data_IF_055871617728
#
_entry.id   IF_055871617728
#
_cell.length_a   1.000
_cell.length_b   1.000
_cell.length_c   1.000
_cell.angle_alpha   90.00
_cell.angle_beta   90.00
_cell.angle_gamma   90.00
#
_symmetry.space_group_name_H-M   'P 1'
#
loop_
_entity.id
_entity.type
_entity.pdbx_description
1 polymer ?
#
# COMPACT_ATOMS: atom_id res chain seq x y z
N UNK A 1 -8.00 13.76 -0.57
CA UNK A 1 -8.38 13.26 -1.97
C UNK A 1 -7.89 12.12 -2.91
N UNK A 2 -8.48 11.09 -3.25
CA UNK A 2 -7.63 10.58 -4.13
C UNK A 2 -6.55 11.22 -5.03
N UNK A 3 -5.55 10.55 -5.19
CA UNK A 3 -4.42 11.37 -6.65
C UNK A 3 -4.83 10.64 -7.61
N UNK A 4 -5.22 9.67 -7.60
CA UNK A 4 -5.78 9.24 -9.19
C UNK A 4 -7.03 8.59 -8.65
N UNK A 5 -7.95 8.38 -9.77
CA UNK A 5 -9.34 7.66 -10.18
C UNK A 5 -8.95 6.44 -10.60
N UNK A 6 -9.05 5.10 -9.97
CA UNK A 6 -8.85 3.82 -10.32
C UNK A 6 -10.12 3.11 -10.56
N UNK A 7 -10.18 2.10 -11.41
CA UNK A 7 -11.37 1.09 -11.10
C UNK A 7 -11.40 0.07 -10.74
N UNK A 8 -11.94 -0.88 -9.88
CA UNK A 8 -11.43 -2.16 -9.78
C UNK A 8 -11.76 -3.52 -10.29
N UNK A 9 -10.91 -4.15 -10.41
CA UNK A 9 -11.21 -5.23 -11.20
C UNK A 9 -12.00 -6.66 -10.23
N UNK A 10 -12.51 -7.33 -10.49
CA UNK A 10 -13.13 -8.32 -9.83
C UNK A 10 -12.52 -9.29 -8.92
N UNK A 11 -12.51 -9.35 -7.67
CA UNK A 11 -11.70 -10.06 -6.73
C UNK A 11 -11.59 -11.43 -7.22
N UNK A 12 -10.54 -12.10 -6.95
CA UNK A 12 -10.34 -13.64 -6.98
C UNK A 12 -11.25 -14.79 -6.19
N UNK A 13 -11.87 -15.69 -6.03
CA UNK A 13 -12.87 -16.51 -5.67
C UNK A 13 -11.72 -17.44 -5.11
N UNK A 14 -10.62 -17.53 -4.88
CA UNK A 14 -9.86 -18.55 -4.36
C UNK A 14 -9.00 -17.80 -3.32
N UNK A 15 -9.14 -18.01 -2.17
CA UNK A 15 -9.02 -17.37 -0.73
C UNK A 15 -7.17 -16.78 -1.00
N UNK A 16 -6.31 -17.50 -1.21
CA UNK A 16 -4.89 -17.07 -1.04
C UNK A 16 -4.69 -16.25 -2.20
N UNK A 17 -5.47 -16.33 -3.46
CA UNK A 17 -5.43 -15.20 -4.62
C UNK A 17 -5.92 -13.69 -4.28
N UNK A 18 -7.26 -13.91 -3.57
CA UNK A 18 -8.32 -12.66 -2.92
C UNK A 18 -7.33 -11.72 -1.98
N UNK A 19 -6.69 -12.88 -1.27
CA UNK A 19 -5.47 -12.01 -0.08
C UNK A 19 -4.56 -11.78 -0.47
N UNK A 20 -3.74 -12.06 -1.32
CA UNK A 20 -2.78 -11.19 -2.08
C UNK A 20 -3.60 -10.13 -3.02
N UNK A 21 -4.56 -10.36 -3.58
CA UNK A 21 -5.26 -9.23 -4.50
C UNK A 21 -5.50 -8.00 -3.43
N UNK A 22 -6.11 -8.46 -2.11
CA UNK A 22 -6.33 -6.96 -1.58
C UNK A 22 -5.22 -6.52 -1.61
N UNK A 23 -4.24 -6.86 -0.97
CA UNK A 23 -2.69 -6.59 -0.51
C UNK A 23 -2.46 -5.68 -1.25
N UNK A 24 -2.24 -6.08 -2.68
CA UNK A 24 -1.90 -5.15 -3.74
C UNK A 24 -2.72 -4.22 -4.24
N UNK A 25 -4.29 -4.14 -3.77
CA UNK A 25 -4.99 -2.87 -3.74
C UNK A 25 -4.36 -2.25 -2.84
N UNK A 26 -4.16 -2.58 -1.65
CA UNK A 26 -3.86 -1.56 -0.66
C UNK A 26 -2.63 -1.06 -1.46
N UNK A 27 -1.65 -1.76 -1.88
CA UNK A 27 -0.17 -1.26 -2.56
C UNK A 27 -0.33 -0.06 -3.56
N UNK A 28 -1.50 -0.17 -4.13
CA UNK A 28 -1.66 0.32 -5.20
C UNK A 28 -2.05 1.70 -4.76
N UNK A 29 -2.90 1.37 -3.69
CA UNK A 29 -3.53 3.32 -3.13
C UNK A 29 -2.41 3.65 -2.62
N UNK A 30 -1.57 3.23 -1.83
CA UNK A 30 -0.01 3.83 -0.91
C UNK A 30 0.87 4.26 -2.23
N UNK A 31 0.69 3.48 -3.13
CA UNK A 31 1.60 4.13 -4.47
C UNK A 31 0.82 5.39 -5.14
N UNK A 32 0.51 5.41 -5.52
CA UNK A 32 -0.78 6.53 -6.14
C UNK A 32 -0.82 7.69 -5.24
N UNK A 33 -1.32 7.50 -3.66
CA UNK A 33 -1.44 8.94 -2.82
C UNK A 33 -0.21 9.13 -2.36
N UNK A 34 0.84 8.27 -1.95
CA UNK A 34 1.78 8.75 -1.35
C UNK A 34 2.90 8.94 -2.21
N UNK A 35 3.47 7.62 -2.83
CA UNK A 35 4.85 8.07 -3.69
C UNK A 35 4.56 8.72 -4.69
N UNK A 36 3.67 8.62 -5.61
CA UNK A 36 3.30 9.00 -6.70
C UNK A 36 3.21 11.03 -6.33
N UNK A 37 2.63 10.95 -5.38
CA UNK A 37 2.06 12.67 -5.19
C UNK A 37 3.78 12.90 -4.54
N UNK A 38 4.45 12.52 -3.83
CA UNK A 38 5.51 13.06 -3.26
C UNK A 38 6.69 13.44 -4.25
N UNK A 39 6.31 12.35 -5.90
CA UNK A 39 7.33 12.43 -6.75
C UNK A 39 6.82 13.59 -7.68
N UNK A 40 5.70 13.93 -7.80
CA UNK A 40 4.71 15.11 -8.52
C UNK A 40 5.01 16.62 -7.71
N UNK A 41 5.52 16.18 -6.44
CA UNK A 41 5.75 17.50 -5.75
C UNK A 41 7.11 17.70 -6.21
N UNK A 42 8.25 16.94 -6.48
CA UNK A 42 9.62 17.36 -6.80
C UNK A 42 9.38 18.21 -7.91
N UNK A 43 10.83 19.22 -7.42
CA UNK A 43 10.88 20.75 -8.45
C UNK A 43 11.15 19.97 -9.54
N UNK A 44 10.48 20.68 -10.63
CA UNK A 44 10.93 20.22 -12.18
C UNK A 44 12.43 20.64 -12.41
N UNK A 45 12.92 21.63 -11.99
CA UNK A 45 14.26 22.18 -12.26
C UNK A 45 15.31 21.34 -11.56
N UNK A 46 15.09 20.34 -10.59
CA UNK A 46 15.97 19.80 -10.15
C UNK A 46 17.20 19.02 -11.02
N UNK A 47 18.11 18.98 -10.84
CA UNK A 47 19.57 18.09 -11.79
C UNK A 47 19.15 16.83 -11.24
N UNK A 48 20.00 16.25 -12.25
CA UNK A 48 19.62 14.37 -12.24
C UNK A 48 20.07 13.75 -10.73
N UNK A 49 20.98 13.95 -10.51
CA UNK A 49 21.68 13.65 -9.23
C UNK A 49 21.28 13.99 -8.09
N UNK A 50 20.38 15.24 -7.79
CA UNK A 50 19.58 15.94 -6.87
C UNK A 50 18.34 15.04 -7.06
N UNK A 51 17.37 14.96 -8.10
CA UNK A 51 16.62 14.04 -8.76
C UNK A 51 16.13 12.89 -8.16
N UNK A 52 17.46 12.17 -8.37
CA UNK A 52 17.69 10.31 -8.56
C UNK A 52 17.78 10.34 -6.31
N UNK A 53 18.23 11.28 -5.96
CA UNK A 53 18.44 11.15 -4.69
C UNK A 53 17.35 11.37 -3.93
N UNK A 54 16.60 12.44 -4.15
CA UNK A 54 14.93 12.68 -3.65
C UNK A 54 13.76 11.80 -4.28
N UNK A 55 14.29 10.42 -5.54
CA UNK A 55 13.41 9.70 -6.01
C UNK A 55 13.82 8.31 -4.51
N UNK A 56 15.26 8.34 -4.48
CA UNK A 56 15.45 7.30 -3.59
C UNK A 56 15.33 7.71 -1.67
N UNK A 57 14.95 8.88 -1.47
CA UNK A 57 14.54 9.24 -0.09
C UNK A 57 13.08 8.91 -0.48
N UNK A 58 12.37 9.28 -1.16
CA UNK A 58 10.97 8.94 -1.56
C UNK A 58 10.72 7.15 -1.50
N UNK A 59 11.50 6.28 -2.49
CA UNK A 59 11.21 4.91 -1.83
C UNK A 59 11.51 4.59 -0.85
N UNK A 60 12.82 5.02 0.23
CA UNK A 60 13.04 4.33 1.35
C UNK A 60 12.24 4.37 2.34
N UNK A 61 11.52 6.01 2.31
CA UNK A 61 10.52 6.44 3.09
C UNK A 61 9.05 5.73 2.89
N UNK A 62 8.77 5.34 1.59
CA UNK A 62 7.53 4.32 1.19
C UNK A 62 7.72 3.21 1.92
N UNK A 63 9.12 2.46 1.62
CA UNK A 63 9.23 1.22 2.17
C UNK A 63 9.19 0.98 3.81
N UNK A 64 9.70 2.06 4.64
CA UNK A 64 9.92 2.31 5.97
C UNK A 64 8.03 2.54 6.64
N UNK A 65 7.53 2.97 5.77
CA UNK A 65 6.59 2.90 5.92
C UNK A 65 5.44 1.82 6.14
N UNK A 66 5.87 0.94 4.93
CA UNK A 66 5.37 -0.21 4.51
C UNK A 66 5.79 -0.90 6.00
N UNK A 67 7.03 -1.09 6.67
CA UNK A 67 7.58 -2.04 7.51
C UNK A 67 6.19 -2.02 8.58
N UNK A 68 6.39 -0.47 9.02
CA UNK A 68 5.48 -0.14 10.01
C UNK A 68 3.70 -0.82 10.09
N UNK A 69 3.36 -0.75 8.52
CA UNK A 69 2.06 -1.56 8.54
C UNK A 69 1.86 -3.06 8.49
N UNK A 70 2.92 -3.20 8.33
CA UNK A 70 2.90 -4.92 8.21
C UNK A 70 3.33 -5.68 9.82
N UNK A 71 3.12 -4.57 10.55
CA UNK A 71 3.46 -4.81 11.98
C UNK A 71 5.25 -5.14 12.53
N UNK A 72 6.09 -4.56 11.66
CA UNK A 72 7.41 -4.62 12.18
C UNK A 72 7.79 -3.05 12.58
N UNK A 73 7.40 -2.91 13.73
CA UNK A 73 7.02 -1.46 14.41
C UNK A 73 7.51 -2.03 15.82
N UNK A 74 8.19 -0.95 16.36
CA UNK A 74 8.04 -1.20 18.22
C UNK A 74 6.40 -0.80 18.60
N UNK A 75 6.23 -1.20 19.73
CA UNK A 75 5.20 -0.44 20.39
C UNK A 75 5.43 0.08 21.81
N UNK A 76 4.77 1.42 22.07
CA UNK A 76 5.23 1.63 23.62
C UNK A 76 4.26 1.16 24.67
N UNK A 77 4.85 0.31 25.69
CA UNK A 77 3.93 -0.43 26.41
C UNK A 77 4.69 0.36 27.65
N UNK A 78 3.67 0.00 28.76
CA UNK A 78 4.09 0.26 30.43
C UNK A 78 3.55 -1.16 31.14
N UNK A 79 3.08 -0.92 32.49
CA UNK A 79 2.82 -2.30 33.04
C UNK A 79 1.41 -2.62 32.94
N UNK A 80 0.71 -1.78 32.16
CA UNK A 80 -0.94 -1.86 32.24
C UNK A 80 -1.19 -1.98 30.50
N UNK A 81 -0.38 -1.17 29.67
CA UNK A 81 -1.46 -0.81 28.46
C UNK A 81 -0.29 -0.64 27.38
N UNK A 82 -0.27 -1.32 26.34
CA UNK A 82 0.30 -0.66 24.87
C UNK A 82 -0.19 -0.17 23.98
N UNK A 83 0.12 0.42 23.12
CA UNK A 83 -0.26 1.24 21.89
C UNK A 83 0.52 0.70 21.05
N UNK A 84 -0.05 0.59 19.82
CA UNK A 84 0.70 -0.14 18.69
C UNK A 84 -0.79 0.32 17.69
N UNK A 85 0.52 0.10 16.69
CA UNK A 85 -0.30 0.83 14.92
C UNK A 85 -0.88 -0.41 14.56
N UNK A 86 -2.03 -0.17 13.79
CA UNK A 86 -2.74 -1.09 12.89
C UNK A 86 -3.04 -0.47 11.48
N UNK A 87 -3.01 -1.43 10.49
CA UNK A 87 -3.95 -0.71 9.37
C UNK A 87 -4.58 -1.64 8.85
N UNK A 88 -6.10 -1.74 8.33
CA UNK A 88 -6.83 -2.17 8.03
C UNK A 88 -7.11 -1.85 6.21
N UNK A 89 -7.07 -2.94 5.23
CA UNK A 89 -8.07 -2.15 4.32
C UNK A 89 -9.15 -3.17 4.11
N UNK A 90 -10.48 -2.29 3.97
CA UNK A 90 -11.52 -3.16 3.05
C UNK A 90 -12.14 -3.20 2.29
N UNK A 91 -12.59 -4.47 1.87
CA UNK A 91 -13.32 -4.44 0.46
C UNK A 91 -15.16 -4.01 0.99
N UNK A 92 -15.63 -3.27 0.23
CA UNK A 92 -16.59 -2.50 0.68
C UNK A 92 -17.73 -3.01 -0.86
N UNK A 93 -18.71 -4.38 -0.13
CA UNK A 93 -19.96 -4.31 -1.57
C UNK A 93 -21.23 -2.62 -1.17
N UNK A 94 -20.93 -2.25 -2.62
CA UNK A 94 -21.19 -0.80 -2.78
C UNK A 94 -22.88 -0.92 -2.63
N UNK A 95 -23.51 -1.97 -3.18
CA UNK A 95 -25.18 -2.15 -3.20
C UNK A 95 -25.38 -2.34 -2.08
N UNK A 96 -24.82 -2.81 -1.03
CA UNK A 96 -25.34 -3.40 0.57
C UNK A 96 -24.77 -1.98 1.59
N UNK A 97 -23.85 -1.21 1.16
CA UNK A 97 -22.82 -0.74 2.28
C UNK A 97 -21.86 -0.97 3.37
N UNK A 98 -21.87 -2.74 3.13
CA UNK A 98 -21.07 -3.83 4.15
C UNK A 98 -19.70 -4.07 3.38
N UNK A 99 -18.88 -3.95 4.58
CA UNK A 99 -17.58 -4.66 4.11
C UNK A 99 -17.92 -5.78 4.07
N UNK A 100 -17.49 -6.82 3.12
CA UNK A 100 -17.79 -7.86 2.58
C UNK A 100 -16.00 -8.81 2.83
N UNK A 101 -15.24 -7.83 2.90
CA UNK A 101 -13.52 -8.06 3.69
C UNK A 101 -13.21 -7.36 4.59
N UNK A 102 -12.46 -7.51 5.48
CA UNK A 102 -11.69 -6.84 6.63
C UNK A 102 -10.11 -7.35 6.49
N UNK A 103 -9.26 -6.80 6.47
CA UNK A 103 -7.80 -7.89 6.42
C UNK A 103 -6.72 -6.18 7.33
N UNK A 104 -6.52 -7.16 8.33
CA UNK A 104 -5.44 -6.01 8.67
C UNK A 104 -4.06 -6.67 8.07
N UNK A 105 -3.43 -5.81 7.78
CA UNK A 105 -2.36 -5.65 7.11
C UNK A 105 -0.66 -6.18 7.58
N UNK A 106 -0.91 -6.32 9.19
CA UNK A 106 0.08 -7.02 9.79
C UNK A 106 -0.04 -8.41 9.54
N UNK A 107 -0.98 -8.99 8.94
CA UNK A 107 -1.41 -10.25 9.11
C UNK A 107 -0.96 -11.08 8.02
N UNK A 108 -0.96 -10.58 6.76
CA UNK A 108 -0.29 -11.30 5.39
C UNK A 108 0.94 -11.84 5.38
N UNK A 109 1.39 -11.68 3.98
CA UNK A 109 2.71 -11.84 3.76
C UNK A 109 4.17 -11.06 4.11
N UNK A 110 2.87 -9.80 4.02
CA UNK A 110 3.59 -8.48 4.60
C UNK A 110 3.65 -7.38 3.08
N UNK A 111 3.72 -6.37 3.33
CA UNK A 111 3.41 -5.50 1.97
C UNK A 111 4.85 -5.10 1.39
N UNK A 112 6.25 -4.97 1.99
CA UNK A 112 6.92 -5.32 1.39
C UNK A 112 7.26 -6.73 0.27
N UNK A 113 6.95 -7.28 0.36
CA UNK A 113 7.15 -8.65 -0.32
C UNK A 113 6.61 -7.95 -1.84
N UNK A 114 5.77 -7.19 -1.96
CA UNK A 114 5.09 -6.37 -2.65
C UNK A 114 5.56 -5.50 -3.52
N UNK A 115 6.33 -4.79 -2.96
CA UNK A 115 7.20 -2.91 -2.94
C UNK A 115 7.50 -2.91 -4.63
N UNK A 116 9.17 -4.25 -4.75
CA UNK A 116 8.98 -4.27 -5.96
C UNK A 116 8.86 -4.37 -6.58
N UNK A 117 7.76 -4.92 -7.08
CA UNK A 117 6.65 -5.44 -7.99
C UNK A 117 5.79 -4.27 -7.88
N UNK A 118 5.56 -3.19 -7.54
CA UNK A 118 4.36 -1.94 -7.64
C UNK A 118 5.56 -0.81 -8.14
N UNK A 119 6.56 -0.83 -7.96
CA UNK A 119 7.48 0.12 -8.03
C UNK A 119 7.37 -0.21 -9.93
N UNK A 120 7.67 -1.22 -10.29
CA UNK A 120 7.59 -1.02 -11.92
C UNK A 120 6.02 -1.99 -12.27
N UNK A 121 5.00 -1.35 -11.43
CA UNK A 121 4.10 -1.68 -12.06
C UNK A 121 3.02 -3.32 -11.97
N UNK A 122 4.26 -3.85 -11.33
CA UNK A 122 3.22 -5.64 -11.41
C UNK A 122 2.70 -5.79 -10.07
N UNK A 123 1.23 -5.54 -9.99
CA UNK A 123 0.38 -6.04 -9.08
C UNK A 123 -0.03 -7.35 -9.38
N UNK A 124 1.19 -8.31 -9.36
CA UNK A 124 0.58 -9.85 -9.36
C UNK A 124 0.14 -10.33 -10.82
N UNK A 125 -0.66 -11.81 -10.47
CA UNK A 125 -1.34 -12.13 -11.39
C UNK A 125 -2.76 -11.89 -12.01
N UNK A 126 -3.30 -10.89 -10.41
CA UNK A 126 -4.74 -10.57 -10.35
C UNK A 126 -4.58 -9.26 -10.14
N UNK A 127 -3.98 -7.99 -11.14
CA UNK A 127 -4.02 -6.52 -10.83
C UNK A 127 -5.30 -6.26 -10.19
N UNK A 128 -5.35 -5.75 -9.15
CA UNK A 128 -6.52 -4.65 -8.35
C UNK A 128 -7.28 -3.72 -9.70
N UNK A 129 -6.57 -3.11 -10.40
CA UNK A 129 -6.86 -2.22 -11.34
C UNK A 129 -7.64 -2.56 -12.95
N UNK A 130 -8.22 -2.32 -13.37
CA UNK A 130 -8.16 -1.96 -15.11
C UNK A 130 -7.28 -1.12 -15.44
N UNK A 131 -6.56 -1.72 -16.30
CA UNK A 131 -5.83 -1.06 -17.51
C UNK A 131 -6.35 -0.04 -17.90
#
# INVERSE_FOLDING_TARGET
MATQKRTLTRPPSEEREFELWIQHAAGLILFDDVRNYAIEQLDGDLGSEARAAALKAIDDAMYGMMMVIDGVSGALQNDKHRVSLAVTVQLIDLDADEAVAEVNLADGDGMCMGFHGWRDGNFGKHPPMQT
#
